data_IF_270057507346
#
_entry.id   IF_270057507346
#
_cell.length_a   1.000
_cell.length_b   1.000
_cell.length_c   1.000
_cell.angle_alpha   90.00
_cell.angle_beta   90.00
_cell.angle_gamma   90.00
#
_symmetry.space_group_name_H-M   'P 1'
#
loop_
_entity.id
_entity.type
_entity.pdbx_description
1 polymer ?
#
# COMPACT_ATOMS: atom_id res chain seq x y z
N UNK A 1 10.16 1.37 -21.36
CA UNK A 1 9.27 1.61 -20.31
C UNK A 1 9.30 0.16 -19.97
N UNK A 2 9.44 -0.83 -19.41
CA UNK A 2 9.13 -2.23 -19.26
C UNK A 2 7.96 -1.91 -18.22
N UNK A 3 7.16 -1.94 -18.56
CA UNK A 3 5.73 -1.54 -17.03
C UNK A 3 5.88 -2.95 -16.57
N UNK A 4 7.00 -3.01 -15.20
CA UNK A 4 7.06 -3.57 -14.14
C UNK A 4 5.97 -4.12 -13.76
N UNK A 5 4.63 -5.17 -13.93
CA UNK A 5 3.38 -5.59 -13.81
C UNK A 5 3.59 -5.80 -12.60
N UNK A 6 3.77 -5.59 -10.99
CA UNK A 6 3.80 -5.71 -9.57
C UNK A 6 2.37 -6.45 -9.30
N UNK A 7 1.97 -7.49 -8.77
CA UNK A 7 0.77 -8.11 -8.69
C UNK A 7 0.57 -7.55 -7.24
N UNK A 8 -0.91 -6.66 -7.41
CA UNK A 8 -1.12 -6.20 -5.99
C UNK A 8 -2.30 -6.96 -5.28
N UNK A 9 -2.05 -6.99 -3.85
CA UNK A 9 -3.15 -8.14 -3.04
C UNK A 9 -3.51 -7.14 -2.17
N UNK A 10 -4.55 -7.79 -1.45
CA UNK A 10 -5.58 -6.50 -0.41
C UNK A 10 -4.42 -6.38 0.73
N UNK A 11 -3.57 -7.21 1.26
CA UNK A 11 -2.79 -7.17 2.22
C UNK A 11 -3.32 -7.77 3.98
N UNK A 12 -2.23 -7.34 5.23
CA UNK A 12 -2.84 -7.30 6.33
C UNK A 12 -2.79 -5.95 7.18
N UNK A 13 -3.90 -5.77 7.77
CA UNK A 13 -4.11 -4.80 8.62
C UNK A 13 -2.66 -4.98 10.07
N UNK A 14 -2.47 -5.98 10.36
CA UNK A 14 -2.33 -6.58 11.60
C UNK A 14 -0.77 -6.12 11.62
N UNK A 15 -0.15 -5.83 10.41
CA UNK A 15 1.56 -5.53 9.68
C UNK A 15 1.36 -4.41 9.64
N UNK A 16 1.50 -3.13 10.77
CA UNK A 16 1.64 -2.11 10.58
C UNK A 16 2.84 -1.25 9.75
N UNK A 17 2.33 -0.41 9.16
CA UNK A 17 3.80 0.05 8.51
C UNK A 17 4.76 -0.72 6.80
N UNK A 18 5.81 -0.81 6.64
CA UNK A 18 5.93 -1.50 5.43
C UNK A 18 6.85 -2.33 6.28
N UNK A 19 6.74 -4.05 5.88
CA UNK A 19 6.93 -5.36 6.06
C UNK A 19 6.95 -6.16 5.21
N UNK A 20 8.61 -6.78 5.35
CA UNK A 20 8.52 -7.64 4.04
C UNK A 20 7.73 -9.12 4.73
N UNK A 21 7.28 -9.73 3.61
CA UNK A 21 6.32 -11.06 3.86
C UNK A 21 7.10 -11.54 2.48
N UNK A 22 6.99 -13.32 3.09
CA UNK A 22 6.60 -14.20 1.74
C UNK A 22 6.03 -13.52 0.46
N UNK A 23 7.18 -13.37 -0.37
CA UNK A 23 7.58 -13.16 -1.80
C UNK A 23 6.66 -11.35 -2.37
N UNK A 24 6.94 -10.82 -0.98
CA UNK A 24 6.77 -9.10 -1.33
C UNK A 24 7.17 -7.99 0.09
N UNK A 25 5.78 -7.22 -0.07
CA UNK A 25 6.09 -6.26 1.07
C UNK A 25 4.43 -6.03 1.65
N UNK A 26 4.25 -6.02 2.68
CA UNK A 26 2.90 -5.89 3.28
C UNK A 26 2.81 -4.01 3.48
N UNK A 27 1.75 -3.55 2.92
CA UNK A 27 1.84 -1.86 3.30
C UNK A 27 1.08 -1.94 3.92
N UNK A 28 0.75 -0.76 5.25
CA UNK A 28 -0.18 -0.66 6.21
C UNK A 28 -0.07 0.86 6.74
N UNK A 29 -0.68 1.36 6.48
CA UNK A 29 -1.00 3.13 7.00
C UNK A 29 -2.36 3.45 7.42
N UNK A 30 -2.50 3.51 8.88
CA UNK A 30 -3.43 4.29 9.40
C UNK A 30 -4.33 6.00 8.96
N UNK A 31 -5.34 6.08 8.41
CA UNK A 31 -6.17 7.36 8.08
C UNK A 31 -7.69 7.46 8.77
N UNK A 32 -8.28 8.35 9.08
CA UNK A 32 -9.40 8.21 9.80
C UNK A 32 -9.71 9.07 8.49
N UNK A 33 -9.43 9.91 7.81
CA UNK A 33 -10.61 10.39 7.26
C UNK A 33 -10.10 10.51 5.40
N UNK A 34 -9.15 9.57 5.17
CA UNK A 34 -9.05 9.09 3.73
C UNK A 34 -10.14 8.55 3.01
N UNK A 35 -10.19 9.22 2.16
CA UNK A 35 -11.49 8.89 1.14
C UNK A 35 -10.93 7.79 -0.40
N UNK A 36 -9.37 8.24 -0.62
CA UNK A 36 -8.58 7.64 -1.28
C UNK A 36 -6.65 6.91 -0.67
N UNK A 37 -5.99 6.81 -1.37
CA UNK A 37 -4.73 6.78 -0.96
C UNK A 37 -4.05 5.97 -1.98
N UNK A 38 -2.67 5.85 -2.53
CA UNK A 38 -2.26 6.05 -3.27
C UNK A 38 -0.48 5.31 -2.64
N UNK A 39 -0.19 4.47 -3.24
CA UNK A 39 1.15 3.83 -2.92
C UNK A 39 2.54 3.94 -4.07
N UNK A 40 3.63 4.94 -3.72
CA UNK A 40 4.45 5.73 -4.60
C UNK A 40 5.74 4.87 -3.80
N UNK A 41 6.46 4.23 -5.52
CA UNK A 41 7.66 3.25 -4.77
C UNK A 41 8.67 4.14 -5.87
N UNK A 42 9.83 4.58 -5.44
CA UNK A 42 10.84 5.24 -5.78
C UNK A 42 11.91 4.16 -6.23
N UNK A 43 13.08 4.33 -6.95
CA UNK A 43 14.11 3.33 -7.41
C UNK A 43 15.20 3.51 -6.04
N UNK A 44 15.14 4.66 -5.61
CA UNK A 44 16.46 5.19 -4.57
C UNK A 44 15.89 6.30 -4.19
N UNK A 45 16.31 7.01 -2.60
CA UNK A 45 15.99 8.02 -1.81
C UNK A 45 15.97 9.54 -2.35
N UNK A 46 16.62 9.49 -3.73
CA UNK A 46 16.93 10.63 -3.99
C UNK A 46 16.08 11.07 -5.56
N UNK A 47 15.39 9.76 -5.79
CA UNK A 47 14.66 10.30 -6.96
C UNK A 47 13.56 11.05 -6.76
N UNK A 48 13.67 11.81 -7.74
CA UNK A 48 12.52 12.87 -7.96
C UNK A 48 11.33 12.16 -8.29
N UNK A 49 11.00 11.42 -9.08
CA UNK A 49 9.90 10.77 -9.41
C UNK A 49 9.61 9.08 -8.84
N UNK A 50 8.85 8.96 -8.46
CA UNK A 50 8.49 7.45 -8.26
C UNK A 50 8.63 6.63 -9.99
N UNK A 51 8.79 5.41 -9.48
CA UNK A 51 9.19 4.38 -10.71
C UNK A 51 7.72 3.36 -10.88
N UNK A 52 6.92 3.49 -10.06
CA UNK A 52 5.83 2.86 -9.89
C UNK A 52 4.20 3.61 -8.83
N UNK A 53 3.41 4.03 -9.30
CA UNK A 53 2.51 4.78 -8.47
C UNK A 53 1.09 2.90 -8.81
N UNK A 54 0.99 3.19 -7.15
CA UNK A 54 -0.45 2.02 -6.74
C UNK A 54 -1.48 2.96 -6.74
N UNK A 55 -2.58 2.91 -7.31
CA UNK A 55 -3.66 3.45 -6.51
C UNK A 55 -4.49 2.35 -5.99
N UNK A 56 -4.63 2.54 -4.80
CA UNK A 56 -5.38 1.45 -3.41
C UNK A 56 -7.30 1.73 -3.69
N UNK A 57 -7.56 0.68 -3.85
CA UNK A 57 -9.01 0.73 -4.59
C UNK A 57 -9.59 0.52 -2.60
N UNK A 58 -10.26 1.54 -2.91
CA UNK A 58 -10.95 2.00 -0.86
C UNK A 58 -11.84 1.08 -0.48
N UNK A 59 -12.66 -0.05 -1.55
CA UNK A 59 -13.00 -1.35 -1.29
C UNK A 59 -12.34 -2.37 -0.74
N UNK A 60 -11.55 -2.46 -1.22
CA UNK A 60 -10.33 -3.82 -1.44
C UNK A 60 -8.83 -4.03 -0.60
N UNK A 61 -8.69 -2.67 -0.67
CA UNK A 61 -7.23 -2.09 0.41
C UNK A 61 -7.71 -1.33 1.36
N UNK A 62 -9.23 -1.36 2.21
CA UNK A 62 -9.35 -0.52 3.39
C UNK A 62 -9.90 -1.32 4.20
N UNK A 63 -9.40 -1.97 5.85
CA UNK A 63 -10.41 -2.68 6.68
C UNK A 63 -10.92 -1.61 7.28
N UNK A 64 -11.96 -2.16 8.02
CA UNK A 64 -12.50 -0.85 8.55
C UNK A 64 -12.36 -1.53 10.04
N UNK A 65 -11.55 -0.95 11.04
CA UNK A 65 -12.05 -1.81 12.55
C UNK A 65 -13.44 -1.42 13.48
N UNK A 66 -14.48 -2.45 13.14
CA UNK A 66 -15.12 -2.92 13.91
C UNK A 66 -15.46 -3.57 14.81
N UNK A 67 -14.76 -2.94 15.87
CA UNK A 67 -14.27 -3.99 16.82
C UNK A 67 -14.18 -2.42 18.64
N UNK A 68 -14.61 -1.63 18.44
CA UNK A 68 -15.46 -1.44 20.09
C UNK A 68 -16.67 -0.80 20.12
N UNK A 69 -18.01 -1.85 20.49
CA UNK A 69 -18.77 -1.07 21.10
C UNK A 69 -18.55 -1.30 22.33
#
# INVERSE_FOLDING_TARGET
>A
MSSNQYNVKPGDWDLSGANFIDNGVNFCCFSRQATAAELLLFEQDDSPEPFLSVQLDPKIHRTFFSGMC
#
